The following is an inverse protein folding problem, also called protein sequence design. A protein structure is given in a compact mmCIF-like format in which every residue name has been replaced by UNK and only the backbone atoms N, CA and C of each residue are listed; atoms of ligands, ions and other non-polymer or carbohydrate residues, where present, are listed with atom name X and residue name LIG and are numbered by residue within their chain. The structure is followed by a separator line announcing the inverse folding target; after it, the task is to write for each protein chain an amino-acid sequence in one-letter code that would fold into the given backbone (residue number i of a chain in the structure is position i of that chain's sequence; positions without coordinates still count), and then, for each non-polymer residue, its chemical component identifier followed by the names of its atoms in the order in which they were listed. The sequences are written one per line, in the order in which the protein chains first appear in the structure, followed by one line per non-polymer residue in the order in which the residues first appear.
data_IF_041089298439
#
_entry.id   IF_041089298439
#
_cell.length_a   1.000
_cell.length_b   1.000
_cell.length_c   1.000
_cell.angle_alpha   90.00
_cell.angle_beta   90.00
_cell.angle_gamma   90.00
#
_symmetry.space_group_name_H-M   'P 1'
#
loop_
_entity.id
_entity.type
_entity.pdbx_description
1 polymer ?
#
# COMPACT_ATOMS: atom_id res chain seq x y z
N UNK A 1 46.30 -60.74 33.08
CA UNK A 1 47.52 -59.53 32.12
C UNK A 1 45.59 -58.90 31.78
N UNK A 2 45.48 -59.93 30.42
CA UNK A 2 44.65 -59.14 29.14
C UNK A 2 43.03 -58.92 29.83
N UNK A 3 42.39 -59.47 30.74
CA UNK A 3 41.26 -58.64 31.58
C UNK A 3 41.09 -57.14 31.71
N UNK A 4 42.81 -57.08 32.90
CA UNK A 4 42.81 -55.90 33.45
C UNK A 4 43.30 -54.67 32.20
N UNK A 5 43.77 -55.39 30.75
CA UNK A 5 43.60 -54.35 29.93
C UNK A 5 42.63 -53.86 28.87
N UNK A 6 41.95 -54.85 28.87
CA UNK A 6 40.38 -54.67 28.37
C UNK A 6 39.55 -53.74 29.20
N UNK A 7 39.47 -53.75 30.83
CA UNK A 7 38.86 -53.12 31.67
C UNK A 7 39.08 -51.72 31.54
N UNK A 8 40.83 -51.01 31.31
CA UNK A 8 41.13 -49.90 31.34
C UNK A 8 40.83 -49.70 29.87
N UNK A 9 40.58 -49.88 29.07
CA UNK A 9 40.13 -49.40 27.57
C UNK A 9 38.79 -49.37 27.24
N UNK A 10 38.09 -50.06 28.27
CA UNK A 10 36.41 -49.56 28.22
C UNK A 10 36.34 -48.67 29.00
N UNK A 11 37.11 -48.57 30.20
CA UNK A 11 36.65 -46.84 30.96
C UNK A 11 37.24 -45.92 29.74
N UNK A 12 38.30 -45.90 29.38
CA UNK A 12 38.73 -44.67 28.63
C UNK A 12 37.97 -44.55 27.77
N UNK A 13 37.08 -45.60 26.68
CA UNK A 13 36.07 -45.27 25.93
C UNK A 13 35.23 -44.52 26.58
N UNK A 14 34.68 -45.16 27.66
CA UNK A 14 33.31 -44.86 28.83
C UNK A 14 33.68 -43.07 29.12
N UNK A 15 34.89 -42.69 29.33
CA UNK A 15 35.00 -41.23 29.74
C UNK A 15 35.03 -40.23 28.39
N UNK A 16 35.50 -40.92 27.29
CA UNK A 16 35.58 -40.57 26.06
C UNK A 16 34.19 -40.57 25.50
N UNK A 17 33.24 -41.32 25.82
CA UNK A 17 31.63 -40.94 25.57
C UNK A 17 31.15 -39.98 26.31
N UNK A 18 31.48 -39.93 27.50
CA UNK A 18 30.79 -38.96 28.61
C UNK A 18 31.52 -37.58 28.18
N UNK A 19 32.90 -37.07 27.76
CA UNK A 19 33.38 -35.80 27.34
C UNK A 19 32.71 -35.96 26.03
N UNK A 20 32.45 -36.66 25.33
CA UNK A 20 31.38 -36.06 24.16
C UNK A 20 30.10 -35.83 24.72
N UNK A 21 29.26 -36.40 25.37
CA UNK A 21 27.85 -36.43 25.44
C UNK A 21 27.94 -34.94 26.10
N UNK A 22 28.69 -34.42 27.00
CA UNK A 22 29.41 -32.90 27.59
C UNK A 22 28.91 -31.93 26.88
N UNK A 23 30.04 -32.01 25.75
CA UNK A 23 29.75 -31.48 24.47
C UNK A 23 28.91 -30.73 23.14
N UNK A 24 28.40 -32.33 23.27
CA UNK A 24 27.04 -32.40 22.37
C UNK A 24 25.73 -31.49 23.58
N UNK A 25 25.74 -32.04 24.59
CA UNK A 25 24.83 -31.33 25.97
C UNK A 25 25.15 -29.73 25.67
N UNK A 26 26.28 -29.06 25.42
CA UNK A 26 26.87 -27.65 25.78
C UNK A 26 26.36 -27.22 24.45
N UNK A 27 26.29 -27.53 23.55
CA UNK A 27 26.22 -27.16 22.27
C UNK A 27 24.96 -27.02 21.61
N UNK A 28 23.60 -27.66 22.18
CA UNK A 28 22.65 -28.15 22.55
C UNK A 28 21.74 -26.92 23.29
N UNK A 29 22.10 -26.83 24.14
CA UNK A 29 22.06 -25.70 25.13
C UNK A 29 21.92 -24.23 24.89
N UNK A 30 23.15 -23.95 23.72
CA UNK A 30 23.88 -22.66 23.00
C UNK A 30 22.23 -22.85 21.69
N UNK A 31 22.68 -23.66 21.17
CA UNK A 31 21.51 -23.48 20.31
C UNK A 31 19.84 -23.51 20.84
N UNK A 32 19.40 -23.64 21.75
CA UNK A 32 18.11 -23.62 22.63
C UNK A 32 18.62 -22.15 22.95
N UNK A 33 18.98 -21.57 23.35
CA UNK A 33 19.50 -20.20 23.89
C UNK A 33 19.18 -19.08 22.28
N UNK A 34 19.70 -19.58 21.24
CA UNK A 34 19.56 -18.65 20.16
C UNK A 34 18.25 -18.91 19.51
N UNK A 35 17.93 -19.97 19.93
CA UNK A 35 16.16 -20.18 19.37
C UNK A 35 15.28 -19.33 20.04
N UNK A 36 15.58 -19.36 21.20
CA UNK A 36 14.81 -18.51 22.64
C UNK A 36 14.94 -16.93 21.83
N UNK A 37 16.07 -16.79 21.99
CA UNK A 37 16.84 -15.08 21.09
C UNK A 37 16.26 -14.88 19.59
N UNK A 38 15.92 -15.60 18.67
CA UNK A 38 15.18 -15.51 17.42
C UNK A 38 13.97 -15.28 17.88
N UNK A 39 12.98 -16.39 18.19
CA UNK A 39 11.49 -16.09 18.61
C UNK A 39 11.41 -15.25 19.25
N UNK A 40 11.90 -14.35 20.05
CA UNK A 40 11.46 -12.87 20.68
C UNK A 40 11.46 -11.97 19.59
N UNK A 41 12.85 -11.74 19.13
CA UNK A 41 12.67 -11.23 17.61
C UNK A 41 11.33 -11.65 16.82
N UNK A 42 11.31 -12.60 16.27
CA UNK A 42 9.71 -12.76 15.77
C UNK A 42 9.25 -11.93 15.91
N UNK A 43 8.45 -12.19 17.69
CA UNK A 43 6.98 -11.71 18.11
C UNK A 43 7.36 -10.15 18.42
N UNK A 44 8.67 -9.77 18.26
CA UNK A 44 8.82 -8.32 18.01
C UNK A 44 8.21 -7.79 16.33
N UNK A 45 8.64 -8.20 15.42
CA UNK A 45 8.62 -8.05 14.10
C UNK A 45 6.81 -8.25 13.74
N UNK A 46 6.12 -9.53 14.48
CA UNK A 46 4.73 -9.50 14.47
C UNK A 46 4.07 -7.95 14.99
N UNK A 47 4.67 -8.25 16.22
CA UNK A 47 3.62 -6.82 16.68
C UNK A 47 3.72 -5.72 15.77
N UNK A 48 4.85 -5.63 14.89
CA UNK A 48 5.50 -4.54 14.44
C UNK A 48 4.21 -4.07 13.15
N UNK A 49 3.91 -5.60 12.60
CA UNK A 49 3.48 -5.79 10.96
C UNK A 49 2.06 -5.55 11.82
N UNK A 50 1.43 -5.88 12.96
CA UNK A 50 0.38 -5.40 13.46
C UNK A 50 0.01 -3.97 13.50
N UNK A 51 1.12 -3.55 14.16
CA UNK A 51 0.61 -1.98 14.42
C UNK A 51 0.38 -0.87 12.88
N UNK A 52 1.53 -2.10 11.81
CA UNK A 52 1.40 -1.20 10.77
C UNK A 52 0.18 -1.39 9.91
N UNK A 53 -0.84 -2.74 10.11
CA UNK A 53 -1.75 -3.34 9.19
C UNK A 53 -2.59 -2.26 10.03
N UNK A 54 -2.70 -1.68 11.41
CA UNK A 54 -3.77 -0.75 11.87
C UNK A 54 -3.37 0.61 11.17
N UNK A 55 -2.37 1.05 10.70
CA UNK A 55 -2.24 1.78 10.36
C UNK A 55 -2.52 2.56 8.67
N UNK A 56 -2.17 1.44 7.94
CA UNK A 56 -2.55 0.97 6.93
C UNK A 56 -3.95 0.80 6.77
N UNK A 57 -5.00 0.32 7.50
CA UNK A 57 -6.33 0.42 7.24
C UNK A 57 -6.94 1.68 7.59
N UNK A 58 -6.49 2.40 8.67
CA UNK A 58 -6.60 4.32 8.45
C UNK A 58 -6.51 4.65 7.61
N UNK A 59 -5.54 4.30 6.92
CA UNK A 59 -4.88 5.03 5.66
C UNK A 59 -6.16 4.48 4.48
N UNK A 60 -5.94 3.49 4.49
CA UNK A 60 -7.48 2.95 3.22
C UNK A 60 -8.70 3.95 3.51
N UNK A 61 -9.20 4.08 4.68
CA UNK A 61 -10.53 4.76 5.09
C UNK A 61 -10.32 6.31 4.28
N UNK A 62 -9.34 6.58 4.63
CA UNK A 62 -8.78 8.34 4.22
C UNK A 62 -8.91 8.17 2.89
N UNK A 63 -8.73 6.97 2.00
CA UNK A 63 -8.55 7.08 0.72
C UNK A 63 -9.98 7.21 -0.01
N UNK A 64 -10.66 6.35 0.47
CA UNK A 64 -12.62 6.24 0.62
C UNK A 64 -13.12 7.43 0.27
N UNK A 65 -12.77 7.94 1.60
CA UNK A 65 -13.28 9.39 1.72
C UNK A 65 -12.99 10.39 0.37
N UNK A 66 -11.57 10.20 0.31
CA UNK A 66 -10.84 10.94 -0.57
C UNK A 66 -11.98 10.82 -2.07
N UNK A 67 -11.94 9.58 -2.46
CA UNK A 67 -12.58 8.86 -3.71
C UNK A 67 -14.12 9.51 -3.69
N UNK A 68 -14.82 9.33 -2.58
CA UNK A 68 -16.08 9.91 -2.57
C UNK A 68 -16.40 11.00 -3.19
N UNK A 69 -15.17 12.30 -2.32
CA UNK A 69 -14.84 12.82 -2.72
C UNK A 69 -14.99 13.87 -3.76
N UNK A 70 -14.30 13.45 -4.85
CA UNK A 70 -13.46 12.93 -6.54
C UNK A 70 -15.26 12.57 -6.69
N UNK A 71 -15.58 11.48 -6.61
CA UNK A 71 -16.88 11.50 -7.45
C UNK A 71 -18.00 12.82 -7.16
N UNK A 72 -18.20 13.16 -5.70
CA UNK A 72 -19.01 14.03 -5.56
C UNK A 72 -18.52 15.46 -6.67
N UNK A 73 -17.39 15.27 -7.26
CA UNK A 73 -16.57 16.86 -7.74
C UNK A 73 -17.04 16.48 -9.02
N UNK A 74 -16.68 15.18 -9.73
CA UNK A 74 -16.65 14.42 -11.21
C UNK A 74 -18.40 14.71 -11.27
N UNK A 75 -19.50 14.96 -10.61
CA UNK A 75 -21.25 14.94 -10.86
C UNK A 75 -21.43 16.19 -10.87
N UNK A 76 -20.35 17.30 -9.89
CA UNK A 76 -20.46 18.54 -10.47
C UNK A 76 -19.84 19.17 -11.52
N UNK A 77 -18.87 18.56 -11.98
CA UNK A 77 -17.97 18.74 -13.17
C UNK A 77 -19.13 18.67 -14.20
N UNK A 78 -19.90 17.25 -13.94
CA UNK A 78 -20.90 16.89 -15.48
C UNK A 78 -21.88 17.80 -15.37
N UNK A 79 -22.61 18.41 -14.38
CA UNK A 79 -23.66 18.74 -14.43
C UNK A 79 -23.32 20.88 -15.04
N UNK A 80 -22.16 21.41 -14.05
CA UNK A 80 -21.33 22.44 -14.92
C UNK A 80 -21.12 22.34 -16.27
N UNK A 81 -20.99 21.01 -17.34
CA UNK A 81 -20.61 20.62 -18.12
C UNK A 81 -22.24 20.91 -18.81
N UNK A 82 -22.85 20.14 -18.35
CA UNK A 82 -24.28 20.54 -19.22
C UNK A 82 -24.85 21.51 -19.61
N UNK A 83 -24.66 22.35 -18.38
CA UNK A 83 -25.29 24.36 -18.12
C UNK A 83 -24.47 24.90 -18.96
N UNK A 84 -23.30 24.50 -18.82
CA UNK A 84 -21.79 25.38 -20.17
C UNK A 84 -22.83 25.22 -21.69
N UNK A 85 -22.96 24.33 -21.95
CA UNK A 85 -23.16 23.55 -22.93
C UNK A 85 -24.53 24.01 -23.70
N UNK A 86 -25.78 24.25 -22.75
CA UNK A 86 -26.84 24.12 -22.78
C UNK A 86 -26.56 26.53 -22.73
N UNK A 87 -26.01 26.97 -21.95
CA UNK A 87 -25.79 28.11 -22.46
C UNK A 87 -25.33 28.91 -23.64
N UNK A 88 -24.59 27.77 -23.89
CA UNK A 88 -23.60 27.80 -25.69
C UNK A 88 -24.34 28.24 -26.66
N UNK A 89 -25.47 26.78 -26.45
CA UNK A 89 -26.60 27.06 -27.68
C UNK A 89 -27.31 28.11 -27.47
N UNK A 90 -28.12 28.69 -26.06
CA UNK A 90 -29.16 29.49 -26.13
C UNK A 90 -28.03 30.94 -27.18
N UNK A 91 -26.82 31.04 -26.54
CA UNK A 91 -26.21 32.19 -27.13
C UNK A 91 -25.87 32.21 -28.66
N UNK A 92 -25.24 30.79 -28.83
CA UNK A 92 -25.62 30.88 -30.50
C UNK A 92 -27.04 30.78 -31.26
N UNK A 93 -27.89 30.54 -30.34
CA UNK A 93 -29.42 31.31 -31.17
C UNK A 93 -29.66 32.40 -31.17
N UNK A 94 -29.38 33.70 -29.61
CA UNK A 94 -29.40 34.66 -29.56
C UNK A 94 -28.43 35.60 -30.85
N UNK A 95 -27.14 34.83 -31.28
CA UNK A 95 -26.00 35.20 -31.86
C UNK A 95 -27.18 35.10 -33.81
N UNK A 96 -27.10 34.31 -33.47
CA UNK A 96 -28.27 34.22 -34.97
C UNK A 96 -29.75 34.79 -35.10
N UNK A 97 -29.90 35.11 -34.28
CA UNK A 97 -31.20 35.99 -34.11
C UNK A 97 -30.98 38.07 -34.24
N UNK A 98 -29.63 38.03 -33.31
CA UNK A 98 -28.99 39.48 -33.57
C UNK A 98 -28.51 39.93 -35.28
N UNK A 99 -28.28 38.66 -35.77
CA UNK A 99 -27.11 38.52 -37.23
C UNK A 99 -28.45 38.55 -38.20
N UNK A 100 -29.57 38.23 -37.81
CA UNK A 100 -30.96 37.87 -38.69
C UNK A 100 -31.38 39.47 -38.64
N UNK A 101 -31.47 40.34 -37.18
CA UNK A 101 -32.35 41.61 -37.39
C UNK A 101 -31.06 42.71 -37.47
N UNK A 102 -29.60 42.60 -37.97
CA UNK A 102 -28.79 43.29 -38.47
C UNK A 102 -29.05 43.49 -39.86
N UNK A 103 -29.28 42.04 -40.55
CA UNK A 103 -29.52 42.25 -42.01
C UNK A 103 -30.65 42.61 -42.47
N UNK A 104 -31.68 43.22 -41.75
CA UNK A 104 -33.00 43.74 -42.07
C UNK A 104 -32.69 45.30 -42.27
N UNK A 105 -31.99 45.45 -41.06
CA UNK A 105 -31.05 47.23 -41.74
C UNK A 105 -30.56 47.04 -42.63
N UNK A 106 -30.74 46.87 -43.84
CA UNK A 106 -29.97 47.49 -45.30
C UNK A 106 -29.17 48.40 -45.19
N UNK A 107 -27.92 48.90 -44.69
CA UNK A 107 -27.24 50.31 -45.36
C UNK A 107 -27.84 50.75 -46.67
N UNK A 108 -28.58 51.35 -46.25
CA UNK A 108 -28.65 51.73 -48.03
C UNK A 108 -27.57 52.69 -48.43
N UNK A 109 -26.78 52.21 -49.43
CA UNK A 109 -25.49 52.71 -49.61
C UNK A 109 -25.83 53.77 -50.33
N UNK A 110 -25.29 55.23 -49.68
CA UNK A 110 -25.58 56.63 -50.09
C UNK A 110 -24.76 56.94 -51.74
N UNK A 111 -24.92 55.31 -52.76
CA UNK A 111 -25.17 55.67 -53.89
C UNK A 111 -25.60 56.75 -54.64
N UNK A 112 -25.33 57.74 -54.08
CA UNK A 112 -25.63 59.23 -55.20
C UNK A 112 -25.29 60.54 -54.31
N UNK A 113 -24.13 60.77 -54.29
CA UNK A 113 -23.77 62.03 -54.76
C UNK A 113 -22.46 62.25 -55.53
#
# INVERSE_FOLDING_TARGET
ADAAHDTTVLIERAIAAVENGNNITNETAQAVAEVETRSGGVSDIVNKIAAASLEQTDMVKQVNIGVEQISNVVQTNSATAEESAAASEELSAQAQTLQKLVSQFSFKDSENA
#
